data_IF_707439101872
#
_entry.id   IF_707439101872
#
_cell.length_a   1.000
_cell.length_b   1.000
_cell.length_c   1.000
_cell.angle_alpha   90.00
_cell.angle_beta   90.00
_cell.angle_gamma   90.00
#
_symmetry.space_group_name_H-M   'P 1'
#
loop_
_entity.id
_entity.type
_entity.pdbx_description
1 polymer ?
#
# COMPACT_ATOMS: atom_id res chain seq x y z
N UNK A 1 -28.56 63.20 -6.20
CA UNK A 1 -28.26 62.69 -7.51
C UNK A 1 -26.99 61.22 -6.54
N UNK A 2 -27.86 60.36 -6.02
CA UNK A 2 -26.58 59.27 -5.33
C UNK A 2 -27.28 57.73 -4.97
N UNK A 3 -28.10 57.13 -6.39
CA UNK A 3 -28.76 56.25 -6.17
C UNK A 3 -28.03 54.85 -7.00
N UNK A 4 -26.69 55.07 -7.38
CA UNK A 4 -26.11 54.67 -8.51
C UNK A 4 -24.44 53.66 -7.87
N UNK A 5 -24.62 53.24 -6.70
CA UNK A 5 -23.70 52.90 -6.30
C UNK A 5 -23.88 51.16 -5.07
N UNK A 6 -24.72 51.18 -5.58
CA UNK A 6 -24.89 49.27 -4.50
C UNK A 6 -25.80 48.27 -5.94
N UNK A 7 -25.66 48.86 -7.00
CA UNK A 7 -26.18 47.58 -7.88
C UNK A 7 -24.94 46.65 -8.74
N UNK A 8 -23.76 47.58 -8.23
CA UNK A 8 -22.42 47.23 -9.14
C UNK A 8 -21.58 46.03 -8.29
N UNK A 9 -22.26 45.51 -6.90
CA UNK A 9 -21.58 44.84 -6.09
C UNK A 9 -22.29 43.72 -5.71
N UNK A 10 -23.73 43.60 -6.39
CA UNK A 10 -24.48 42.29 -6.22
C UNK A 10 -24.19 41.47 -7.42
N UNK A 11 -24.01 42.73 -8.92
CA UNK A 11 -23.28 42.24 -10.28
C UNK A 11 -21.76 40.83 -9.99
N UNK A 12 -21.51 41.89 -9.64
CA UNK A 12 -19.78 40.71 -9.44
C UNK A 12 -19.88 39.59 -7.99
N UNK A 13 -20.72 39.58 -7.44
CA UNK A 13 -20.91 38.04 -6.62
C UNK A 13 -21.81 37.11 -7.17
N UNK A 14 -22.76 37.67 -8.19
CA UNK A 14 -23.24 36.61 -9.03
C UNK A 14 -22.03 35.86 -10.07
N UNK A 15 -21.16 36.76 -10.72
CA UNK A 15 -20.45 36.55 -11.91
C UNK A 15 -19.29 35.49 -11.18
N UNK A 16 -18.99 35.73 -9.72
CA UNK A 16 -17.95 34.78 -9.11
C UNK A 16 -18.29 33.47 -8.59
N UNK A 17 -19.88 33.46 -8.35
CA UNK A 17 -20.34 32.65 -7.81
C UNK A 17 -20.68 31.15 -9.78
N UNK A 18 -21.40 32.25 -10.49
CA UNK A 18 -21.55 31.30 -11.83
C UNK A 18 -20.41 30.43 -12.43
N UNK A 19 -19.06 31.37 -12.20
CA UNK A 19 -17.61 31.39 -12.42
C UNK A 19 -17.30 29.51 -11.43
N UNK A 20 -17.81 29.87 -10.29
CA UNK A 20 -17.21 28.49 -9.57
C UNK A 20 -17.66 27.22 -9.99
N UNK A 21 -19.04 27.81 -10.45
CA UNK A 21 -20.72 26.79 -10.84
C UNK A 21 -20.11 25.75 -12.09
N UNK A 22 -19.09 26.66 -13.17
CA UNK A 22 -19.00 26.29 -14.43
C UNK A 22 -17.44 25.61 -14.15
N UNK A 23 -16.61 25.94 -13.33
CA UNK A 23 -15.56 25.61 -12.86
C UNK A 23 -15.61 24.25 -12.40
N UNK A 24 -16.51 23.79 -11.66
CA UNK A 24 -16.83 22.41 -10.98
C UNK A 24 -17.57 21.55 -11.55
N UNK A 25 -18.08 21.46 -12.89
CA UNK A 25 -18.92 21.06 -14.04
C UNK A 25 -17.77 20.50 -14.91
N UNK A 26 -16.65 20.60 -14.86
CA UNK A 26 -15.09 20.38 -16.25
C UNK A 26 -14.90 18.90 -15.53
N UNK A 27 -14.76 17.95 -14.39
CA UNK A 27 -14.73 16.73 -13.98
C UNK A 27 -15.08 15.99 -14.22
N UNK A 28 -16.02 16.26 -15.78
CA UNK A 28 -16.65 14.74 -15.81
C UNK A 28 -17.36 14.52 -17.63
N UNK A 29 -16.31 14.64 -18.03
CA UNK A 29 -16.28 13.67 -19.69
C UNK A 29 -15.15 13.47 -20.39
N UNK A 30 -14.65 11.96 -19.88
CA UNK A 30 -13.45 11.37 -20.62
C UNK A 30 -14.44 11.35 -22.26
N UNK A 31 -13.90 12.44 -23.10
CA UNK A 31 -13.53 12.27 -24.34
C UNK A 31 -12.36 11.99 -25.06
N UNK A 32 -12.18 10.12 -25.20
CA UNK A 32 -10.63 9.71 -25.53
C UNK A 32 -11.06 10.47 -26.74
N UNK A 33 -10.08 10.99 -27.35
CA UNK A 33 -9.99 11.33 -28.35
C UNK A 33 -9.61 10.26 -29.56
N UNK A 34 -10.71 10.03 -30.21
CA UNK A 34 -10.56 9.00 -31.12
C UNK A 34 -9.93 9.27 -32.21
N UNK A 35 -8.33 8.73 -32.23
CA UNK A 35 -7.83 8.33 -32.91
C UNK A 35 -8.16 7.04 -34.16
N UNK A 36 -9.09 7.77 -35.00
CA UNK A 36 -9.84 7.11 -36.05
C UNK A 36 -8.40 6.25 -37.00
N UNK A 37 -8.29 5.14 -36.74
CA UNK A 37 -7.36 4.25 -37.74
C UNK A 37 -8.11 3.47 -38.64
N UNK A 38 -8.58 4.14 -39.45
CA UNK A 38 -9.44 3.41 -40.95
C UNK A 38 -8.88 1.82 -41.41
N UNK A 39 -9.73 0.81 -40.15
CA UNK A 39 -9.38 -0.37 -40.85
C UNK A 39 -9.89 -1.20 -39.40
N UNK A 40 -11.46 -1.45 -39.59
CA UNK A 40 -12.30 -2.77 -39.55
C UNK A 40 -11.76 -3.58 -38.68
N UNK A 41 -11.89 -3.26 -37.31
CA UNK A 41 -12.80 -4.10 -36.71
C UNK A 41 -13.51 -3.23 -35.35
N UNK A 42 -15.17 -2.98 -35.35
CA UNK A 42 -15.45 -2.28 -34.00
C UNK A 42 -15.66 -3.59 -33.17
N UNK A 43 -14.29 -3.34 -31.95
CA UNK A 43 -13.96 -4.12 -31.16
C UNK A 43 -14.86 -3.50 -29.77
N UNK A 44 -15.96 -3.79 -29.59
CA UNK A 44 -16.42 -3.58 -28.08
C UNK A 44 -16.24 -4.06 -26.90
N UNK A 45 -14.94 -3.82 -26.32
CA UNK A 45 -14.41 -4.50 -25.19
C UNK A 45 -15.24 -3.82 -23.91
N UNK A 46 -16.16 -4.09 -23.51
CA UNK A 46 -17.11 -3.93 -22.51
C UNK A 46 -16.04 -4.45 -20.91
N UNK A 47 -14.96 -3.78 -20.45
CA UNK A 47 -14.77 -3.19 -19.18
C UNK A 47 -15.96 -3.23 -18.32
N UNK A 48 -15.99 -4.25 -17.27
CA UNK A 48 -16.88 -3.99 -15.85
C UNK A 48 -15.95 -3.40 -15.07
N UNK A 49 -15.57 -1.87 -15.39
CA UNK A 49 -15.13 -1.60 -14.53
C UNK A 49 -15.46 -1.89 -12.59
N UNK A 50 -15.70 -2.66 -12.14
CA UNK A 50 -16.28 -2.56 -10.70
C UNK A 50 -15.04 -1.54 -9.88
N UNK A 51 -15.98 -0.82 -9.79
CA UNK A 51 -15.39 0.29 -8.52
C UNK A 51 -14.98 -0.55 -7.25
N UNK A 52 -13.63 -1.18 -7.47
CA UNK A 52 -12.76 -1.95 -6.82
C UNK A 52 -12.54 -0.60 -5.91
N UNK A 53 -12.99 -0.97 -4.26
CA UNK A 53 -11.85 0.04 -4.08
C UNK A 53 -10.16 0.18 -4.56
N UNK A 54 -9.68 0.94 -4.69
CA UNK A 54 -8.26 0.86 -4.60
C UNK A 54 -7.74 0.41 -3.24
N UNK A 55 -7.44 -0.74 -2.73
CA UNK A 55 -7.25 -0.83 -1.55
C UNK A 55 -5.96 0.25 -1.13
N UNK A 56 -5.78 1.07 -0.51
CA UNK A 56 -4.93 1.66 -0.09
C UNK A 56 -3.99 0.65 0.45
N UNK A 57 -3.18 0.15 0.14
CA UNK A 57 -2.58 -1.64 1.01
C UNK A 57 -1.54 -0.74 1.71
N UNK A 58 -1.94 0.29 2.49
CA UNK A 58 -1.05 0.69 3.94
C UNK A 58 -0.62 -0.82 5.12
N UNK A 59 -1.45 -1.98 4.56
CA UNK A 59 -1.74 -3.02 5.18
C UNK A 59 -2.52 -4.38 4.71
N UNK A 60 -1.65 -5.75 4.46
CA UNK A 60 -2.19 -6.08 3.57
C UNK A 60 -1.47 -7.70 3.52
N UNK A 61 -2.09 -8.94 3.81
CA UNK A 61 -2.00 -10.14 3.53
C UNK A 61 -2.50 -11.14 2.20
N UNK A 62 -1.76 -11.13 1.31
CA UNK A 62 -2.43 -12.36 0.40
C UNK A 62 -1.64 -13.48 -0.21
N UNK A 63 -2.19 -14.16 -0.78
CA UNK A 63 -1.45 -16.18 -0.79
C UNK A 63 -1.60 -15.62 -2.32
N UNK A 64 0.22 -15.94 -2.36
CA UNK A 64 0.67 -16.18 -3.77
C UNK A 64 1.38 -17.77 -4.10
N UNK A 65 0.94 -17.79 -5.53
CA UNK A 65 1.75 -18.95 -5.91
C UNK A 65 3.54 -19.21 -6.35
N UNK A 66 4.01 -20.20 -6.12
CA UNK A 66 5.50 -20.48 -6.71
C UNK A 66 5.98 -18.96 -7.46
N UNK A 67 4.98 -18.86 -8.35
CA UNK A 67 5.68 -17.45 -9.73
C UNK A 67 5.29 -16.15 -8.81
N UNK A 68 4.76 -16.13 -7.74
CA UNK A 68 4.43 -15.01 -7.13
C UNK A 68 2.98 -13.86 -7.53
N UNK A 69 2.22 -14.86 -8.20
CA UNK A 69 1.26 -14.42 -8.35
C UNK A 69 0.23 -14.73 -7.62
N UNK A 70 -0.84 -13.44 -6.97
CA UNK A 70 -2.12 -14.07 -6.17
C UNK A 70 -2.98 -15.04 -6.66
N UNK A 71 -2.82 -16.01 -5.87
CA UNK A 71 -3.75 -17.32 -6.05
C UNK A 71 -5.18 -17.14 -5.69
N UNK A 72 -6.10 -17.86 -6.96
CA UNK A 72 -7.54 -17.71 -7.03
C UNK A 72 -8.18 -19.10 -6.39
N UNK A 73 -7.10 -19.61 -5.72
CA UNK A 73 -7.47 -21.44 -4.88
C UNK A 73 -8.50 -20.94 -3.81
N UNK A 74 -8.84 -19.92 -3.01
CA UNK A 74 -9.87 -19.32 -1.99
C UNK A 74 -9.40 -19.43 -0.54
N UNK A 75 -7.85 -19.87 -0.94
CA UNK A 75 -7.40 -19.50 -0.02
C UNK A 75 -6.65 -17.90 0.69
N UNK A 76 -6.66 -17.81 2.21
CA UNK A 76 -6.83 -15.98 2.60
C UNK A 76 -5.95 -15.74 3.43
N UNK A 77 -5.38 -14.63 3.53
CA UNK A 77 -4.50 -14.26 4.32
C UNK A 77 -5.09 -13.33 5.33
N UNK A 78 -4.88 -12.98 6.37
CA UNK A 78 -5.54 -11.67 7.65
C UNK A 78 -3.85 -11.31 8.58
N UNK A 79 -3.83 -10.04 8.61
CA UNK A 79 -2.63 -9.72 9.42
C UNK A 79 -3.53 -9.32 10.46
N UNK A 80 -3.88 -10.06 11.93
CA UNK A 80 -4.42 -10.58 13.30
C UNK A 80 -3.58 -8.91 13.70
N UNK A 81 -2.46 -8.71 13.64
CA UNK A 81 -1.91 -7.77 14.82
C UNK A 81 -0.77 -7.31 14.37
N UNK A 82 0.33 -6.45 14.10
CA UNK A 82 1.63 -5.89 14.69
C UNK A 82 1.55 -5.33 15.37
N UNK A 83 2.88 -5.46 16.28
CA UNK A 83 3.24 -4.67 17.12
C UNK A 83 4.71 -4.79 17.28
N UNK A 84 5.46 -3.62 17.82
CA UNK A 84 6.90 -3.07 17.73
C UNK A 84 7.10 -3.54 19.00
N UNK A 85 8.27 -4.33 19.46
CA UNK A 85 8.90 -4.38 21.14
C UNK A 85 9.14 -2.74 21.65
N UNK A 86 8.37 -2.77 22.33
CA UNK A 86 8.84 -1.43 23.08
C UNK A 86 10.24 -1.11 23.26
N UNK A 87 11.38 -2.23 23.74
CA UNK A 87 12.53 -1.43 23.78
C UNK A 87 13.35 -1.55 22.27
N UNK A 88 13.38 -0.52 22.06
CA UNK A 88 14.35 -0.16 20.93
C UNK A 88 16.01 0.08 21.16
N UNK A 89 17.11 -0.40 20.57
CA UNK A 89 18.15 -0.42 21.16
C UNK A 89 19.06 0.47 20.02
N UNK A 90 20.30 1.47 20.55
CA UNK A 90 21.20 1.78 19.76
C UNK A 90 20.81 3.49 19.74
N UNK A 91 21.60 4.07 19.29
CA UNK A 91 21.76 5.59 18.79
C UNK A 91 21.01 5.95 17.59
N UNK A 92 20.53 7.24 17.75
CA UNK A 92 20.25 7.89 16.62
C UNK A 92 20.81 7.53 15.15
N UNK A 93 20.31 6.85 13.86
CA UNK A 93 20.90 6.55 13.08
C UNK A 93 21.29 4.71 12.91
N UNK A 94 21.87 4.31 14.14
CA UNK A 94 21.78 3.08 14.08
C UNK A 94 20.90 2.30 15.59
N UNK A 95 19.42 2.71 15.26
CA UNK A 95 18.93 2.11 16.48
C UNK A 95 18.59 0.54 15.57
N UNK A 96 17.79 -0.42 16.36
CA UNK A 96 17.24 -1.17 15.98
C UNK A 96 15.56 -1.42 16.86
N UNK A 97 14.73 -2.43 16.21
CA UNK A 97 13.51 -2.17 17.14
C UNK A 97 13.22 -4.11 16.84
N UNK A 98 12.17 -4.65 17.64
CA UNK A 98 11.80 -5.98 17.17
C UNK A 98 10.66 -5.93 16.49
N UNK A 99 10.33 -6.69 15.58
CA UNK A 99 8.83 -6.16 15.26
C UNK A 99 8.41 -7.61 15.13
N UNK A 100 6.64 -7.90 15.47
CA UNK A 100 5.96 -9.13 15.36
C UNK A 100 4.78 -8.55 14.57
N UNK A 101 4.67 -9.52 13.27
CA UNK A 101 3.50 -9.47 12.77
C UNK A 101 2.85 -11.02 13.00
N UNK A 102 1.14 -10.86 13.56
CA UNK A 102 0.55 -11.77 13.45
C UNK A 102 -0.19 -12.14 11.90
N UNK A 103 -0.16 -13.96 12.05
CA UNK A 103 -0.67 -13.64 10.52
C UNK A 103 -1.90 -14.95 10.79
N UNK A 104 -3.15 -14.73 10.02
CA UNK A 104 -4.01 -16.24 10.18
C UNK A 104 -4.41 -16.29 8.71
N UNK A 105 -3.49 -17.60 8.49
CA UNK A 105 -3.45 -18.11 6.94
C UNK A 105 -5.15 -18.90 7.26
N UNK A 106 -5.68 -19.01 6.09
CA UNK A 106 -6.76 -19.83 5.59
C UNK A 106 -7.09 -20.54 4.80
N UNK A 107 -6.88 -22.21 4.48
CA UNK A 107 -6.38 -22.92 3.48
C UNK A 107 -5.62 -22.50 2.48
N UNK A 108 -4.34 -22.48 3.32
CA UNK A 108 -3.13 -22.27 2.38
C UNK A 108 -2.51 -23.58 2.18
N UNK A 109 -1.61 -24.02 1.36
CA UNK A 109 -1.05 -25.30 1.45
C UNK A 109 0.07 -24.75 0.66
N UNK A 110 1.52 -24.81 1.61
CA UNK A 110 2.55 -24.49 1.63
C UNK A 110 3.47 -25.36 0.37
N UNK A 111 3.05 -27.09 0.96
CA UNK A 111 2.80 -28.06 -0.05
C UNK A 111 2.74 -27.96 -1.20
N UNK A 112 2.10 -27.07 -1.84
CA UNK A 112 1.92 -26.97 -3.27
C UNK A 112 2.52 -25.68 -3.64
N UNK A 113 3.33 -25.13 -2.83
CA UNK A 113 4.03 -24.15 -3.70
C UNK A 113 3.99 -22.36 -3.29
N UNK A 114 2.36 -22.59 -2.54
CA UNK A 114 1.83 -21.42 -2.18
C UNK A 114 2.45 -21.10 -0.83
N UNK A 115 2.37 -19.59 -0.83
CA UNK A 115 3.45 -18.47 0.15
C UNK A 115 2.27 -17.40 0.41
N UNK A 116 2.84 -16.63 1.25
CA UNK A 116 2.23 -15.03 1.82
C UNK A 116 2.81 -14.17 1.62
N UNK A 117 2.80 -13.39 1.17
CA UNK A 117 3.10 -11.89 0.69
C UNK A 117 2.13 -10.98 1.97
N UNK A 118 3.25 -9.92 2.56
CA UNK A 118 2.63 -9.11 3.30
C UNK A 118 3.11 -7.78 3.32
N UNK A 119 2.20 -7.18 3.17
CA UNK A 119 2.32 -5.42 3.09
C UNK A 119 1.91 -5.31 4.30
N UNK A 120 3.14 -3.84 5.25
CA UNK A 120 2.86 -3.57 6.30
C UNK A 120 3.40 -1.93 5.89
N UNK A 121 3.09 -0.78 6.72
CA UNK A 121 2.95 0.05 7.02
C UNK A 121 3.68 0.48 8.08
N UNK A 122 4.94 0.56 8.24
CA UNK A 122 5.66 0.74 9.86
C UNK A 122 5.59 2.07 9.92
N UNK A 123 5.30 3.31 9.30
CA UNK A 123 5.12 4.68 10.15
C UNK A 123 3.75 4.99 10.67
N UNK A 124 2.92 3.65 10.30
CA UNK A 124 1.45 4.03 11.12
C UNK A 124 1.78 3.68 12.76
N UNK A 125 2.82 2.56 13.11
CA UNK A 125 3.21 2.17 14.08
C UNK A 125 3.71 3.28 15.30
N UNK A 126 2.65 3.47 15.98
CA UNK A 126 3.11 4.75 17.20
C UNK A 126 4.51 4.23 18.20
N UNK A 127 4.39 3.36 18.27
CA UNK A 127 5.89 2.78 18.85
C UNK A 127 7.26 3.01 18.21
N UNK A 128 7.44 3.55 16.95
CA UNK A 128 8.85 4.08 16.32
C UNK A 128 8.48 5.38 16.31
N UNK A 129 9.99 5.67 16.68
CA UNK A 129 10.10 7.17 16.90
C UNK A 129 9.99 8.08 15.41
N UNK A 130 9.20 9.59 15.60
CA UNK A 130 9.11 9.99 14.27
C UNK A 130 10.17 10.10 13.87
N UNK A 131 11.62 10.75 13.98
CA UNK A 131 13.32 10.56 13.47
C UNK A 131 13.36 8.92 12.94
N UNK A 132 12.69 8.15 13.48
CA UNK A 132 13.36 6.72 12.64
C UNK A 132 13.93 7.24 10.45
N UNK A 133 14.46 6.77 10.57
CA UNK A 133 16.04 7.26 9.25
C UNK A 133 15.23 5.62 7.92
N UNK A 134 14.36 5.90 7.53
CA UNK A 134 13.49 4.86 6.89
C UNK A 134 14.54 4.69 5.19
N UNK A 135 15.24 5.80 4.98
CA UNK A 135 16.07 5.76 3.68
C UNK A 135 17.43 5.05 4.08
N UNK A 136 17.93 4.32 4.90
CA UNK A 136 19.09 3.29 5.44
C UNK A 136 18.65 2.52 5.71
N UNK A 137 17.40 2.24 6.17
CA UNK A 137 16.51 1.01 7.08
C UNK A 137 16.82 0.25 6.28
N UNK A 138 16.66 -1.18 7.42
CA UNK A 138 16.53 -2.71 6.88
C UNK A 138 16.10 -3.97 7.97
N UNK A 139 15.31 -4.68 6.74
CA UNK A 139 14.86 -5.93 8.07
C UNK A 139 15.34 -6.95 7.35
N UNK A 140 15.45 -7.86 8.72
CA UNK A 140 16.38 -8.98 8.71
C UNK A 140 15.54 -10.26 9.89
N UNK A 141 15.91 -11.35 9.85
CA UNK A 141 14.88 -12.28 10.75
C UNK A 141 14.14 -13.59 10.10
N UNK A 142 12.74 -13.83 10.60
CA UNK A 142 11.77 -14.55 10.28
C UNK A 142 11.16 -14.18 8.73
N UNK A 143 11.80 -12.98 8.39
CA UNK A 143 10.97 -12.91 7.40
C UNK A 143 12.03 -13.54 5.66
N UNK A 144 11.39 -13.95 4.87
CA UNK A 144 11.51 -14.39 3.66
C UNK A 144 12.14 -13.37 3.09
N UNK A 145 11.77 -13.68 1.57
CA UNK A 145 12.15 -12.22 0.74
C UNK A 145 11.29 -11.12 0.82
N UNK A 146 12.44 -10.02 0.92
CA UNK A 146 12.03 -8.79 1.48
C UNK A 146 12.24 -7.63 0.49
N UNK A 147 11.51 -6.39 -0.04
CA UNK A 147 11.96 -5.17 -0.10
C UNK A 147 12.13 -4.06 0.29
N UNK A 148 13.56 -3.49 0.90
CA UNK A 148 13.42 -2.55 1.70
C UNK A 148 13.25 -0.77 1.02
N UNK A 149 13.49 -0.66 -0.18
CA UNK A 149 13.24 0.34 -1.35
C UNK A 149 12.21 0.91 -1.10
N UNK A 150 11.05 0.31 -0.36
CA UNK A 150 10.05 1.10 -0.52
C UNK A 150 9.57 1.82 1.39
N UNK A 151 10.76 1.78 2.21
CA UNK A 151 10.46 1.55 3.71
C UNK A 151 9.88 2.81 3.60
N UNK A 152 8.88 3.26 4.41
CA UNK A 152 8.47 2.70 5.49
C UNK A 152 7.23 1.59 5.22
N UNK A 153 6.35 1.35 4.14
CA UNK A 153 6.16 0.21 3.35
C UNK A 153 6.86 -0.94 3.40
N UNK A 154 6.84 -2.01 3.94
CA UNK A 154 7.20 -3.28 4.33
C UNK A 154 6.30 -4.36 4.02
N UNK A 155 7.21 -4.20 2.40
CA UNK A 155 6.78 -5.91 1.76
C UNK A 155 7.81 -7.17 1.82
N UNK A 156 7.37 -7.90 2.50
CA UNK A 156 7.87 -9.41 2.79
C UNK A 156 7.00 -10.42 2.21
N UNK A 157 8.19 -11.73 1.76
CA UNK A 157 6.99 -12.90 1.97
C UNK A 157 7.05 -13.77 3.28
N UNK A 158 6.38 -14.31 3.84
CA UNK A 158 6.69 -15.05 5.54
C UNK A 158 7.03 -16.60 4.88
N UNK A 159 7.86 -16.87 5.58
CA UNK A 159 8.37 -18.48 5.08
C UNK A 159 7.12 -19.52 5.57
N UNK A 160 7.70 -20.37 4.23
CA UNK A 160 6.55 -21.06 4.48
C UNK A 160 5.83 -22.17 5.79
N UNK A 161 6.38 -22.17 6.80
CA UNK A 161 6.18 -22.45 8.04
C UNK A 161 4.40 -21.53 8.43
N UNK A 162 4.71 -20.61 8.17
CA UNK A 162 3.22 -19.56 8.48
C UNK A 162 2.20 -19.83 7.72
N UNK A 163 2.40 -20.60 6.20
CA UNK A 163 1.31 -20.68 5.66
C UNK A 163 0.10 -22.28 6.39
N UNK A 164 0.83 -22.65 7.19
CA UNK A 164 0.36 -24.25 8.12
C UNK A 164 -0.93 -23.52 8.80
N UNK A 165 -0.71 -22.58 9.73
CA UNK A 165 -1.74 -21.93 10.53
C UNK A 165 -1.57 -20.49 11.24
N UNK A 166 -2.56 -20.15 12.33
CA UNK A 166 -2.37 -18.86 12.87
C UNK A 166 -0.58 -18.95 13.15
N UNK A 167 0.63 -17.83 13.03
CA UNK A 167 1.39 -17.93 13.02
C UNK A 167 1.82 -16.59 13.44
N UNK A 168 3.22 -16.45 14.51
CA UNK A 168 3.57 -15.24 14.41
C UNK A 168 5.23 -15.16 13.82
N UNK A 169 5.51 -13.94 13.08
CA UNK A 169 6.42 -13.78 12.28
C UNK A 169 7.04 -12.30 12.65
N UNK A 170 8.53 -12.83 14.12
CA UNK A 170 8.87 -12.03 14.15
C UNK A 170 10.39 -11.91 13.05
N UNK A 171 10.65 -10.47 13.14
CA UNK A 171 11.91 -9.78 12.56
C UNK A 171 12.31 -8.32 13.29
N UNK A 172 13.39 -8.16 13.12
CA UNK A 172 14.08 -6.94 13.41
C UNK A 172 14.12 -5.82 12.25
N UNK A 173 13.83 -4.56 12.42
CA UNK A 173 14.23 -3.75 11.69
C UNK A 173 15.25 -2.42 12.21
N UNK A 174 15.86 -2.39 11.55
CA UNK A 174 17.76 -1.09 11.79
C UNK A 174 17.46 -0.63 11.00
N UNK A 175 17.66 0.81 11.72
CA UNK A 175 17.99 2.30 10.81
C UNK A 175 18.70 2.57 9.96
N UNK A 176 20.29 1.71 10.16
CA UNK A 176 20.94 1.65 8.89
C UNK A 176 20.99 -0.15 8.60
N UNK A 177 21.10 -0.20 7.37
CA UNK A 177 21.15 -1.78 6.97
C UNK A 177 22.47 -2.48 7.67
N UNK A 178 22.39 -3.90 7.95
CA UNK A 178 23.46 -4.65 8.52
C UNK A 178 23.46 -5.51 7.19
N UNK A 179 24.49 -6.25 7.40
CA UNK A 179 24.84 -7.25 5.66
C UNK A 179 23.85 -8.07 6.20
N UNK A 180 23.05 -8.49 5.30
CA UNK A 180 21.99 -9.40 4.97
C UNK A 180 20.45 -9.34 5.05
N UNK A 181 20.27 -7.59 5.70
CA UNK A 181 19.22 -6.66 6.14
C UNK A 181 19.05 -6.61 4.46
N UNK A 182 17.66 -6.88 4.27
CA UNK A 182 16.68 -6.94 2.85
C UNK A 182 17.21 -7.72 1.77
N UNK A 183 17.47 -8.80 1.64
CA UNK A 183 18.23 -9.64 1.15
C UNK A 183 16.77 -10.49 0.75
N UNK A 184 17.05 -11.05 -0.44
CA UNK A 184 16.23 -11.90 -0.98
C UNK A 184 16.66 -12.92 -1.22
N UNK A 185 16.70 -14.16 0.02
CA UNK A 185 17.00 -15.68 0.03
C UNK A 185 16.20 -15.90 -0.83
N UNK A 186 17.13 -16.54 -1.60
CA UNK A 186 15.95 -17.54 -2.90
C UNK A 186 16.21 -18.39 -2.78
#
# INVERSE_FOLDING_TARGET
MTRNLTRARAAVAMLVVAVLVAAGARLATDATARTSAAWTDDVHATTSVSLGTWASHALGCVVIDRAGAETSSGATCEIASVSVDRIQWGEVGHRAANLIVALVPRGVSPGAGERLRVTVDLSTLGELPADWRWSTAGASGEIGAVDCSALPVLTFQARDWAGWGPSSVPFQLHETREPGDCSMQV
#
